data_IF_796442115890
#
_entry.id   IF_796442115890
#
_cell.length_a   1.000
_cell.length_b   1.000
_cell.length_c   1.000
_cell.angle_alpha   90.00
_cell.angle_beta   90.00
_cell.angle_gamma   90.00
#
_symmetry.space_group_name_H-M   'P 1'
#
loop_
_entity.id
_entity.type
_entity.pdbx_description
1 polymer ?
#
# COMPACT_ATOMS: atom_id res chain seq x y z
N UNK A 1 -3.86 5.32 9.57
CA UNK A 1 -3.03 4.51 8.67
C UNK A 1 -3.98 4.25 7.55
N UNK A 2 -4.94 3.23 7.39
CA UNK A 2 -6.14 3.06 6.50
C UNK A 2 -6.85 4.42 5.87
N UNK A 3 -6.39 5.93 6.37
CA UNK A 3 -6.88 6.82 5.24
C UNK A 3 -5.94 7.35 4.30
N UNK A 4 -4.89 6.63 4.67
CA UNK A 4 -3.69 7.16 3.48
C UNK A 4 -3.08 5.78 2.90
N UNK A 5 -4.23 4.70 3.26
CA UNK A 5 -4.01 3.03 2.08
C UNK A 5 -3.85 3.46 0.05
N UNK A 6 -4.32 4.41 -0.13
CA UNK A 6 -4.70 4.91 -1.34
C UNK A 6 -6.01 4.56 -1.60
N UNK A 7 -6.89 3.96 -1.07
CA UNK A 7 -8.69 3.73 -1.53
C UNK A 7 -9.44 5.17 -1.22
N UNK A 8 -9.28 6.25 -0.07
CA UNK A 8 -9.70 6.81 0.38
C UNK A 8 -9.37 7.92 -0.11
N UNK A 9 -8.13 8.46 -0.32
CA UNK A 9 -7.09 9.83 -0.68
C UNK A 9 -6.53 9.29 -2.13
N UNK A 10 -6.45 9.98 -3.35
CA UNK A 10 -5.56 10.06 -4.30
C UNK A 10 -4.21 10.58 -4.07
N UNK A 11 -3.48 9.92 -4.03
CA UNK A 11 -1.75 10.57 -3.27
C UNK A 11 -1.55 11.76 -4.15
N UNK A 12 -1.97 12.24 -5.79
CA UNK A 12 -1.36 13.35 -6.29
C UNK A 12 -2.14 14.56 -5.75
N UNK A 13 -3.08 14.53 -5.27
CA UNK A 13 -4.01 15.52 -4.28
C UNK A 13 -3.46 15.70 -2.82
N UNK A 14 -2.71 15.25 -2.42
CA UNK A 14 -2.50 15.20 -0.73
C UNK A 14 -1.35 16.34 -0.52
N UNK A 15 -1.48 17.05 0.04
CA UNK A 15 -0.76 17.80 0.38
C UNK A 15 0.54 17.33 1.10
N UNK A 16 1.72 18.04 0.53
CA UNK A 16 3.17 17.55 0.52
C UNK A 16 3.58 17.58 2.14
N UNK A 17 3.18 18.13 2.89
CA UNK A 17 3.85 18.04 4.23
C UNK A 17 2.75 16.27 5.12
N UNK A 18 1.81 15.89 4.49
CA UNK A 18 1.35 15.00 4.66
C UNK A 18 1.75 13.56 3.94
N UNK A 19 1.94 14.14 2.72
CA UNK A 19 2.85 12.91 1.87
C UNK A 19 4.25 12.34 2.71
N UNK A 20 4.59 12.29 3.47
CA UNK A 20 5.54 11.67 4.27
C UNK A 20 4.93 10.70 5.22
N UNK A 21 3.94 10.73 5.50
CA UNK A 21 3.34 9.88 6.48
C UNK A 21 2.34 8.95 6.27
N UNK A 22 2.28 8.91 4.17
CA UNK A 22 1.84 7.80 3.57
C UNK A 22 2.57 7.26 3.12
N UNK A 23 4.06 7.34 3.03
CA UNK A 23 4.90 6.71 2.98
C UNK A 23 5.71 5.80 4.43
N UNK A 24 5.47 6.79 5.14
CA UNK A 24 5.60 5.71 6.66
C UNK A 24 4.27 4.59 6.07
N UNK A 25 3.24 4.55 6.06
CA UNK A 25 2.11 3.42 6.38
C UNK A 25 2.78 2.19 5.39
N UNK A 26 3.06 1.21 6.48
CA UNK A 26 3.07 0.18 5.43
C UNK A 26 1.83 -0.85 4.72
N UNK A 27 0.46 0.00 5.61
CA UNK A 27 -0.79 -0.31 4.79
C UNK A 27 -0.92 -0.06 3.20
N UNK A 28 -0.24 0.89 2.97
CA UNK A 28 -0.36 1.32 1.34
C UNK A 28 0.37 0.14 0.87
N UNK A 29 1.87 -0.39 0.80
CA UNK A 29 2.44 -1.32 0.16
C UNK A 29 1.43 -2.39 0.12
N UNK A 30 1.17 -2.74 1.12
CA UNK A 30 -0.10 -4.10 1.35
C UNK A 30 -1.01 -4.22 0.69
N UNK A 31 -1.72 -3.02 0.58
CA UNK A 31 -3.12 -2.88 -0.40
C UNK A 31 -2.91 -2.70 -1.75
N UNK A 32 -1.58 -2.20 -2.10
CA UNK A 32 -1.48 -1.88 -3.55
C UNK A 32 -0.73 -3.44 -4.29
N UNK A 33 0.29 -4.09 -3.23
CA UNK A 33 0.45 -5.69 -3.30
C UNK A 33 -0.53 -6.65 -3.61
N UNK A 34 -1.94 -6.33 -2.42
CA UNK A 34 -3.67 -6.76 -2.67
C UNK A 34 -3.97 -6.59 -4.03
N UNK A 35 -4.15 -5.37 -3.99
CA UNK A 35 -4.69 -5.29 -5.79
C UNK A 35 -4.15 -5.34 -6.75
N UNK A 36 -2.66 -5.46 -7.08
CA UNK A 36 -1.56 -6.41 -8.02
C UNK A 36 -2.15 -7.61 -8.11
N UNK A 37 -2.01 -8.18 -6.89
CA UNK A 37 -2.49 -9.61 -6.86
C UNK A 37 -3.78 -10.39 -7.53
N UNK A 38 -4.67 -9.55 -6.64
CA UNK A 38 -6.15 -9.95 -7.15
C UNK A 38 -6.21 -9.47 -8.90
N UNK A 39 -6.01 -7.93 -9.20
CA UNK A 39 -6.52 -7.34 -10.32
C UNK A 39 -5.24 -7.86 -11.62
N UNK A 40 -4.18 -8.19 -11.09
CA UNK A 40 -3.11 -7.85 -12.17
C UNK A 40 -2.68 -8.44 -13.14
N UNK A 41 -1.54 -8.74 -13.90
CA UNK A 41 -1.14 -10.48 -14.25
C UNK A 41 -1.77 -10.64 -15.22
N UNK A 42 -2.54 -9.80 -16.04
CA UNK A 42 -3.35 -10.24 -17.17
C UNK A 42 -4.95 -11.07 -17.03
N UNK A 43 -5.53 -10.18 -15.88
CA UNK A 43 -6.71 -10.96 -15.67
C UNK A 43 -7.88 -10.95 -16.84
N UNK A 44 -8.63 -11.94 -16.84
CA UNK A 44 -9.58 -11.62 -17.97
C UNK A 44 -10.67 -10.41 -17.24
N UNK A 45 -11.24 -9.67 -18.59
CA UNK A 45 -12.16 -8.38 -18.15
C UNK A 45 -13.15 -9.27 -17.02
N UNK A 46 -13.45 -8.32 -16.41
CA UNK A 46 -14.80 -8.52 -15.26
C UNK A 46 -16.53 -8.56 -16.44
N UNK A 47 -16.89 -9.42 -15.53
CA UNK A 47 -18.28 -9.56 -16.20
C UNK A 47 -19.32 -8.07 -15.58
N UNK A 48 -19.83 -7.40 -16.30
CA UNK A 48 -21.03 -6.07 -16.02
C UNK A 48 -22.01 -6.29 -16.15
N UNK A 49 -23.02 -5.91 -15.35
CA UNK A 49 -24.50 -6.08 -15.44
C UNK A 49 -25.59 -5.23 -16.92
N UNK A 50 -24.54 -4.16 -16.90
CA UNK A 50 -24.89 -2.83 -17.59
C UNK A 50 -24.01 -2.90 -18.85
N UNK A 51 -24.35 -2.42 -19.94
CA UNK A 51 -23.91 -2.31 -21.64
C UNK A 51 -22.78 -1.33 -21.20
N UNK A 52 -23.15 -0.33 -20.26
CA UNK A 52 -21.79 0.54 -20.20
C UNK A 52 -21.11 0.25 -18.76
N UNK A 53 -19.55 -0.18 -19.20
CA UNK A 53 -18.88 -0.29 -17.59
C UNK A 53 -17.49 0.54 -17.74
N UNK A 54 -17.42 0.96 -17.16
CA UNK A 54 -16.11 1.64 -17.19
C UNK A 54 -14.76 1.03 -16.92
N UNK A 55 -15.11 0.72 -15.55
CA UNK A 55 -13.83 -0.76 -14.45
C UNK A 55 -14.05 -1.96 -15.47
N UNK A 56 -14.73 -2.65 -16.59
CA UNK A 56 -14.62 -3.75 -16.83
C UNK A 56 -12.95 -4.15 -17.29
N UNK A 57 -12.33 -3.02 -17.56
CA UNK A 57 -10.78 -3.76 -17.37
C UNK A 57 -10.22 -3.53 -16.57
N UNK A 58 -9.58 -4.25 -15.86
CA UNK A 58 -8.69 -4.69 -14.10
C UNK A 58 -7.46 -3.25 -14.23
N UNK A 59 -7.00 -3.48 -15.39
CA UNK A 59 -5.62 -2.58 -15.99
C UNK A 59 -6.52 -0.83 -15.70
N UNK A 60 -7.62 -0.61 -16.17
CA UNK A 60 -8.42 0.80 -15.78
C UNK A 60 -8.43 1.12 -14.79
N UNK A 61 -8.86 0.21 -14.09
CA UNK A 61 -9.21 0.48 -12.36
C UNK A 61 -7.82 0.39 -11.68
N UNK A 62 -6.97 0.00 -11.89
CA UNK A 62 -5.46 -0.23 -11.27
C UNK A 62 -4.93 1.43 -11.74
N UNK A 63 -4.83 1.53 -12.81
CA UNK A 63 -4.41 3.18 -13.10
C UNK A 63 -5.45 4.12 -12.49
N UNK A 64 -6.67 3.80 -12.26
CA UNK A 64 -7.23 5.24 -11.58
C UNK A 64 -6.87 5.44 -9.82
N UNK A 65 -6.52 3.90 -9.65
CA UNK A 65 -6.44 3.80 -8.26
C UNK A 65 -4.38 4.42 -8.20
N UNK A 66 -4.20 4.61 -9.19
CA UNK A 66 -2.62 5.02 -9.44
C UNK A 66 -1.23 3.92 -9.20
N UNK A 67 -1.94 2.82 -9.36
CA UNK A 67 -0.75 1.59 -8.85
C UNK A 67 -0.79 0.44 -10.09
N UNK A 68 -1.39 1.19 -11.37
CA UNK A 68 -0.75 0.71 -12.71
C UNK A 68 0.60 0.25 -12.96
N UNK A 69 1.72 1.31 -12.33
CA UNK A 69 3.21 0.43 -12.46
C UNK A 69 3.82 0.10 -11.49
N UNK A 70 3.24 -0.55 -10.34
CA UNK A 70 3.66 -1.11 -9.11
C UNK A 70 4.30 -2.26 -9.62
N UNK A 71 5.48 -2.90 -8.81
CA UNK A 71 5.81 -3.89 -8.91
C UNK A 71 5.59 -4.54 -7.55
N UNK A 72 4.96 -5.75 -7.78
CA UNK A 72 4.66 -6.32 -6.82
C UNK A 72 6.10 -6.77 -6.14
N UNK A 73 6.82 -6.85 -6.31
CA UNK A 73 8.24 -7.49 -5.90
C UNK A 73 8.65 -6.61 -4.78
N UNK A 74 8.84 -5.24 -4.66
CA UNK A 74 8.99 -4.04 -4.29
C UNK A 74 8.01 -3.80 -3.20
N UNK A 75 6.72 -3.63 -3.45
CA UNK A 75 6.06 -3.84 -2.11
C UNK A 75 6.08 -5.07 -1.32
N UNK A 76 6.25 -6.02 -2.04
CA UNK A 76 7.36 -7.11 -0.80
C UNK A 76 8.35 -6.83 -0.20
N UNK A 77 8.97 -6.33 -0.73
CA UNK A 77 10.37 -5.56 -0.15
C UNK A 77 10.20 -4.92 1.20
N UNK A 78 9.20 -4.04 0.33
CA UNK A 78 9.14 -3.05 1.57
C UNK A 78 8.40 -3.19 2.74
N UNK A 79 7.66 -4.36 2.77
CA UNK A 79 6.74 -4.55 3.74
C UNK A 79 7.97 -5.22 4.79
N UNK A 80 8.75 -6.38 3.83
CA UNK A 80 9.72 -6.76 4.93
C UNK A 80 11.04 -6.22 5.38
N UNK A 81 11.33 -4.81 4.87
CA UNK A 81 12.37 -3.98 5.38
C UNK A 81 11.83 -3.61 6.65
N UNK A 82 10.14 -2.90 6.48
CA UNK A 82 9.45 -2.31 7.45
C UNK A 82 9.11 -3.36 8.69
N UNK A 83 8.91 -4.90 8.35
CA UNK A 83 8.85 -5.50 9.68
C UNK A 83 10.06 -5.49 10.23
N UNK A 84 11.35 -5.83 10.06
CA UNK A 84 12.72 -5.82 10.47
C UNK A 84 12.78 -4.59 10.97
N UNK A 85 12.45 -3.42 10.46
CA UNK A 85 12.60 -1.86 11.13
C UNK A 85 12.13 -2.00 12.69
N UNK A 86 10.61 -2.33 12.36
CA UNK A 86 10.00 -2.21 13.55
C UNK A 86 10.29 -3.03 14.89
N UNK A 87 10.59 -4.58 14.39
CA UNK A 87 11.23 -5.31 15.43
C UNK A 87 12.37 -4.73 16.20
N UNK A 88 13.62 -4.31 15.24
CA UNK A 88 14.73 -3.42 15.68
C UNK A 88 14.24 -2.25 16.85
N UNK A 89 13.37 -1.73 16.30
CA UNK A 89 12.51 -0.45 16.94
C UNK A 89 12.22 -0.77 18.46
N UNK A 90 11.08 -1.92 18.18
CA UNK A 90 10.71 -2.22 19.49
C UNK A 90 12.03 -3.06 20.06
N UNK A 91 13.00 -3.80 20.04
CA UNK A 91 13.91 -3.96 20.98
C UNK A 91 14.57 -3.25 21.46
N UNK A 92 14.68 -2.69 20.71
CA UNK A 92 15.71 -1.04 21.10
C UNK A 92 14.95 -0.23 22.32
N UNK A 93 13.39 0.39 21.97
CA UNK A 93 12.82 0.66 23.10
C UNK A 93 12.66 -0.32 24.32
N UNK A 94 12.20 -1.49 24.28
CA UNK A 94 12.39 -2.56 25.32
C UNK A 94 13.53 -2.58 26.11
N UNK A 95 14.57 -3.04 25.59
CA UNK A 95 15.94 -2.44 25.72
C UNK A 95 16.51 -1.35 26.56
N UNK A 96 16.38 0.17 26.04
CA UNK A 96 16.18 1.12 27.06
C UNK A 96 15.58 1.47 28.21
N UNK A 97 14.33 1.13 28.18
CA UNK A 97 13.21 0.79 29.30
C UNK A 97 13.63 0.07 30.42
N UNK A 98 14.13 -1.31 29.88
CA UNK A 98 14.72 -1.94 30.87
C UNK A 98 16.24 -1.25 31.39
N UNK A 99 16.59 -0.91 31.08
CA UNK A 99 17.78 -0.16 31.37
C UNK A 99 17.39 0.80 32.74
N UNK A 100 16.43 1.54 32.15
CA UNK A 100 16.00 3.18 32.80
C UNK A 100 15.27 1.99 33.75
N UNK A 101 14.86 1.28 34.27
CA UNK A 101 13.94 1.08 35.13
C UNK A 101 14.87 -0.17 36.24
N UNK A 102 16.35 -0.15 36.00
CA UNK A 102 17.07 -0.10 36.96
C UNK A 102 17.78 1.28 37.65
#
# INVERSE_FOLDING_TARGET
MLLFSGFFVNFNTIPPYLQWLSYLSYVRYGFEGAMVAVYGYGRKKLSCSEPYCHYRSPTKFLQAMDMADAYFWVDMVALLVFFVVLRFITYFILRLKLRSTR
#
